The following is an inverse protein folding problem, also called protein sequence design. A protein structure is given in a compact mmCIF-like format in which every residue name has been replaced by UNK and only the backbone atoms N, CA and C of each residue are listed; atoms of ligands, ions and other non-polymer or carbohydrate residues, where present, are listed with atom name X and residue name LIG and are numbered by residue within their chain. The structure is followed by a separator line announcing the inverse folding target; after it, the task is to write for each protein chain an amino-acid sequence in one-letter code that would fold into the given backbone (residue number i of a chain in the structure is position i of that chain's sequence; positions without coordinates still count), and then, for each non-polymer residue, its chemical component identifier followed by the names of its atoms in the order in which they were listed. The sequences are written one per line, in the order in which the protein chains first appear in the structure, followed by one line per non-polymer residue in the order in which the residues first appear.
data_IF_769271292243
#
_entry.id   IF_769271292243
#
_cell.length_a   1.000
_cell.length_b   1.000
_cell.length_c   1.000
_cell.angle_alpha   90.00
_cell.angle_beta   90.00
_cell.angle_gamma   90.00
#
_symmetry.space_group_name_H-M   'P 1'
#
loop_
_entity.id
_entity.type
_entity.pdbx_description
1 polymer ?
#
# COMPACT_ATOMS: atom_id res chain seq x y z
N UNK A 1 -37.86 -27.44 20.00
CA UNK A 1 -36.81 -28.36 20.54
C UNK A 1 -36.75 -29.62 20.84
N UNK A 2 -37.42 -30.31 21.52
CA UNK A 2 -38.09 -31.17 22.37
C UNK A 2 -38.36 -32.35 21.64
N UNK A 3 -38.70 -32.37 20.24
CA UNK A 3 -39.13 -33.32 19.15
C UNK A 3 -37.51 -34.03 18.39
N UNK A 4 -36.53 -32.77 18.57
CA UNK A 4 -35.47 -32.64 17.82
C UNK A 4 -34.19 -33.57 19.18
N UNK A 5 -34.64 -33.04 20.21
CA UNK A 5 -34.00 -33.98 21.58
C UNK A 5 -33.98 -35.33 21.37
N UNK A 6 -35.46 -35.37 21.21
CA UNK A 6 -36.10 -37.03 21.13
C UNK A 6 -35.13 -37.73 20.10
N UNK A 7 -35.20 -37.36 18.69
CA UNK A 7 -34.83 -37.49 17.98
C UNK A 7 -33.32 -38.06 17.64
N UNK A 8 -32.32 -37.09 18.58
CA UNK A 8 -31.32 -37.42 18.70
C UNK A 8 -30.47 -38.41 19.58
N UNK A 9 -31.84 -38.47 21.10
CA UNK A 9 -31.59 -39.15 22.09
C UNK A 9 -32.14 -40.55 21.55
N UNK A 10 -32.35 -40.80 20.53
CA UNK A 10 -32.98 -41.85 20.03
C UNK A 10 -32.22 -42.90 19.22
N UNK A 11 -31.05 -41.42 18.07
CA UNK A 11 -29.98 -41.52 17.29
C UNK A 11 -28.51 -42.05 18.04
N UNK A 12 -28.58 -41.43 19.31
CA UNK A 12 -27.44 -41.89 20.23
C UNK A 12 -27.53 -42.82 21.09
N UNK A 13 -28.84 -43.49 21.33
CA UNK A 13 -29.12 -45.12 22.15
C UNK A 13 -28.81 -45.39 21.43
N UNK A 14 -29.12 -45.47 20.16
CA UNK A 14 -29.15 -47.02 19.02
C UNK A 14 -28.20 -47.07 18.73
N UNK A 15 -27.16 -46.20 19.02
CA UNK A 15 -25.63 -46.25 18.45
C UNK A 15 -24.98 -46.35 17.27
N UNK A 16 -26.34 -45.70 16.37
CA UNK A 16 -26.57 -44.82 14.67
C UNK A 16 -25.00 -44.35 14.96
N UNK A 17 -24.11 -44.37 13.98
CA UNK A 17 -23.16 -43.43 13.66
C UNK A 17 -23.23 -42.05 13.70
N UNK A 18 -22.65 -41.26 14.87
CA UNK A 18 -23.34 -39.98 15.25
C UNK A 18 -22.28 -39.52 13.61
N UNK A 19 -21.18 -39.98 13.92
CA UNK A 19 -20.03 -39.15 12.56
C UNK A 19 -20.38 -40.20 11.10
N UNK A 20 -21.58 -40.89 10.45
CA UNK A 20 -22.03 -41.49 9.74
C UNK A 20 -21.56 -39.93 8.69
N UNK A 21 -20.90 -40.68 7.80
CA UNK A 21 -20.89 -39.38 6.63
C UNK A 21 -21.86 -39.60 5.60
N UNK A 22 -22.61 -38.44 5.14
CA UNK A 22 -23.38 -38.33 4.35
C UNK A 22 -23.05 -37.98 2.97
N UNK A 23 -23.20 -38.17 2.31
CA UNK A 23 -23.00 -37.03 1.11
C UNK A 23 -22.11 -36.14 0.86
N UNK A 24 -20.98 -36.37 0.67
CA UNK A 24 -19.90 -35.01 0.88
C UNK A 24 -19.36 -35.84 2.20
N UNK A 25 -19.12 -36.88 2.31
CA UNK A 25 -18.33 -37.29 3.26
C UNK A 25 -18.62 -36.13 4.32
N UNK A 26 -19.63 -35.59 4.70
CA UNK A 26 -19.58 -34.41 5.73
C UNK A 26 -20.73 -35.27 7.16
N UNK A 27 -20.21 -35.18 8.70
CA UNK A 27 -21.16 -35.89 9.05
C UNK A 27 -22.16 -34.73 9.32
N UNK A 28 -23.16 -35.35 10.62
CA UNK A 28 -24.24 -34.14 11.19
C UNK A 28 -23.22 -33.21 11.61
N UNK A 29 -22.53 -33.37 11.98
CA UNK A 29 -21.94 -31.87 12.97
C UNK A 29 -21.52 -31.12 12.07
N UNK A 30 -20.70 -31.49 10.96
CA UNK A 30 -20.88 -30.57 9.66
C UNK A 30 -21.60 -29.92 8.92
N UNK A 31 -22.69 -30.64 9.01
CA UNK A 31 -24.18 -30.05 8.07
C UNK A 31 -24.70 -29.03 9.24
N UNK A 32 -23.90 -29.24 10.32
CA UNK A 32 -25.17 -28.34 11.73
C UNK A 32 -24.67 -26.81 11.96
N UNK A 33 -22.96 -27.29 11.70
CA UNK A 33 -21.88 -25.83 11.38
C UNK A 33 -22.26 -25.30 9.91
N UNK A 34 -22.29 -25.82 8.96
CA UNK A 34 -23.15 -25.02 7.77
C UNK A 34 -24.24 -24.37 7.88
N UNK A 35 -25.44 -24.71 8.59
CA UNK A 35 -26.77 -24.16 8.82
C UNK A 35 -26.59 -23.51 9.56
N UNK A 36 -25.85 -23.50 10.32
CA UNK A 36 -25.54 -21.97 11.62
C UNK A 36 -25.21 -21.52 11.31
N UNK A 37 -23.98 -21.65 9.95
CA UNK A 37 -23.70 -20.06 9.51
C UNK A 37 -25.11 -19.37 8.62
N UNK A 38 -25.76 -19.92 8.34
CA UNK A 38 -26.66 -19.72 7.12
C UNK A 38 -27.61 -19.06 7.72
N UNK A 39 -28.40 -19.52 8.96
CA UNK A 39 -29.43 -19.04 9.80
C UNK A 39 -29.29 -18.59 11.34
N UNK A 40 -27.63 -18.31 11.57
CA UNK A 40 -27.71 -17.74 13.46
C UNK A 40 -28.54 -18.38 13.94
N UNK A 41 -29.17 -19.69 13.68
CA UNK A 41 -30.21 -20.12 14.82
C UNK A 41 -29.82 -20.90 15.74
N UNK A 42 -30.91 -20.52 16.98
CA UNK A 42 -30.05 -21.22 18.56
C UNK A 42 -30.26 -22.40 18.41
N UNK A 43 -31.28 -22.84 17.55
CA UNK A 43 -31.50 -24.34 17.49
C UNK A 43 -30.34 -24.89 16.80
N UNK A 44 -29.60 -24.73 15.85
CA UNK A 44 -28.34 -25.48 15.55
C UNK A 44 -27.48 -24.88 16.51
N UNK A 45 -26.96 -23.82 17.30
CA UNK A 45 -26.38 -24.02 18.29
C UNK A 45 -26.29 -24.80 19.83
N UNK A 46 -27.53 -25.09 19.87
CA UNK A 46 -28.26 -26.25 20.94
C UNK A 46 -27.21 -27.26 20.17
N UNK A 47 -27.71 -28.25 18.73
CA UNK A 47 -27.67 -28.99 18.41
C UNK A 47 -26.30 -29.33 18.35
N UNK A 48 -25.52 -28.50 17.82
CA UNK A 48 -23.84 -28.49 17.85
C UNK A 48 -23.14 -28.78 19.32
N UNK A 49 -23.93 -28.36 20.33
CA UNK A 49 -23.61 -28.46 21.81
C UNK A 49 -23.75 -29.96 22.24
N UNK A 50 -25.16 -30.66 21.37
CA UNK A 50 -25.28 -31.34 22.57
C UNK A 50 -24.94 -32.83 21.56
N UNK A 51 -24.67 -32.64 20.12
CA UNK A 51 -23.27 -33.62 19.54
C UNK A 51 -21.66 -33.64 19.88
N UNK A 52 -21.88 -32.60 20.43
CA UNK A 52 -19.99 -32.51 20.43
C UNK A 52 -20.15 -33.13 22.34
N UNK A 53 -21.14 -33.20 23.35
CA UNK A 53 -21.69 -33.29 24.20
C UNK A 53 -21.58 -34.76 24.49
N UNK A 54 -22.26 -35.63 23.07
CA UNK A 54 -22.54 -36.75 23.00
C UNK A 54 -21.19 -37.71 21.95
N UNK A 55 -19.70 -37.24 21.84
CA UNK A 55 -19.01 -37.39 21.17
C UNK A 55 -18.29 -37.33 19.86
N UNK A 56 -19.18 -36.49 19.50
CA UNK A 56 -19.07 -36.38 17.71
C UNK A 56 -17.90 -36.02 17.90
N UNK A 57 -17.21 -36.45 16.87
CA UNK A 57 -16.01 -36.33 16.32
C UNK A 57 -15.53 -35.44 15.66
N UNK A 58 -14.93 -34.28 16.32
CA UNK A 58 -14.78 -32.65 15.74
C UNK A 58 -12.82 -33.00 15.00
N UNK A 59 -12.28 -33.99 14.07
CA UNK A 59 -11.41 -34.17 13.73
C UNK A 59 -12.34 -34.44 12.58
N UNK A 60 -13.04 -35.48 12.51
CA UNK A 60 -13.49 -36.20 11.03
C UNK A 60 -13.63 -35.19 9.99
N UNK A 61 -12.75 -36.12 8.71
CA UNK A 61 -12.48 -34.67 7.50
C UNK A 61 -14.09 -35.00 6.43
N UNK A 62 -14.29 -34.29 6.09
CA UNK A 62 -15.04 -33.69 4.83
C UNK A 62 -14.92 -34.22 3.69
N UNK A 63 -15.40 -34.03 2.50
CA UNK A 63 -14.60 -34.27 1.12
C UNK A 63 -13.29 -33.44 0.50
N UNK A 64 -13.25 -32.35 1.24
CA UNK A 64 -12.82 -31.13 0.85
C UNK A 64 -11.36 -31.20 1.96
N UNK A 65 -11.24 -31.83 2.95
CA UNK A 65 -10.49 -32.08 4.12
C UNK A 65 -10.76 -31.36 5.15
N UNK A 66 -11.97 -30.51 5.08
CA UNK A 66 -12.22 -29.63 6.66
C UNK A 66 -12.87 -30.57 7.17
N UNK A 67 -12.22 -29.96 9.09
CA UNK A 67 -12.67 -31.06 9.99
C UNK A 67 -14.22 -29.51 10.12
N UNK A 68 -14.70 -30.28 11.52
CA UNK A 68 -15.76 -29.34 11.70
C UNK A 68 -15.42 -27.73 12.52
N UNK A 69 -14.24 -28.45 13.46
CA UNK A 69 -13.54 -27.15 13.77
C UNK A 69 -12.69 -26.10 12.41
N UNK A 70 -12.38 -26.85 11.30
CA UNK A 70 -12.10 -26.02 10.51
C UNK A 70 -12.66 -25.34 9.92
N UNK A 71 -13.94 -25.85 9.34
CA UNK A 71 -15.55 -24.87 9.35
C UNK A 71 -15.89 -23.67 10.06
N UNK A 72 -15.95 -24.26 11.46
CA UNK A 72 -16.45 -22.96 12.48
C UNK A 72 -15.49 -21.85 12.05
N UNK A 73 -13.85 -21.98 11.96
CA UNK A 73 -13.03 -21.05 12.10
C UNK A 73 -13.11 -20.26 10.15
N UNK A 74 -13.33 -21.63 9.11
CA UNK A 74 -13.22 -21.03 7.92
C UNK A 74 -14.84 -20.10 7.54
N UNK A 75 -16.02 -20.70 8.22
CA UNK A 75 -17.44 -19.74 8.03
C UNK A 75 -17.11 -18.27 8.38
N UNK A 76 -16.72 -18.03 9.66
CA UNK A 76 -16.95 -16.82 9.98
C UNK A 76 -17.93 -16.62 10.98
N UNK A 77 -17.65 -17.65 11.41
CA UNK A 77 -18.90 -17.53 12.81
C UNK A 77 -18.07 -17.01 14.23
N UNK A 78 -19.17 -16.15 14.71
CA UNK A 78 -18.26 -15.75 16.23
C UNK A 78 -19.23 -16.06 17.30
N UNK A 79 -18.84 -16.95 17.35
CA UNK A 79 -19.20 -17.97 18.83
C UNK A 79 -18.61 -18.32 19.49
N UNK A 80 -18.27 -17.44 20.77
CA UNK A 80 -16.69 -17.77 21.65
C UNK A 80 -17.07 -18.98 22.04
N UNK A 81 -18.44 -19.49 22.46
CA UNK A 81 -18.79 -21.16 23.33
C UNK A 81 -18.52 -21.80 22.50
N UNK A 82 -19.35 -21.86 21.47
CA UNK A 82 -18.77 -22.83 20.29
C UNK A 82 -17.78 -23.09 19.87
N UNK A 83 -16.51 -22.10 19.71
CA UNK A 83 -14.91 -22.15 19.50
C UNK A 83 -14.89 -23.10 20.68
N UNK A 84 -14.57 -22.86 21.45
CA UNK A 84 -14.21 -23.23 23.17
C UNK A 84 -14.13 -24.48 23.32
N UNK A 85 -15.98 -25.15 22.95
CA UNK A 85 -16.00 -26.67 22.82
C UNK A 85 -15.94 -27.22 21.55
N UNK A 86 -15.76 -27.00 20.71
CA UNK A 86 -14.79 -27.45 19.83
C UNK A 86 -13.24 -27.67 19.81
N UNK A 87 -12.72 -26.59 20.66
CA UNK A 87 -11.44 -26.36 20.46
C UNK A 87 -11.00 -27.32 21.85
N UNK A 88 -11.68 -27.80 22.56
CA UNK A 88 -11.28 -28.44 23.94
C UNK A 88 -11.38 -29.86 23.23
N UNK A 89 -11.37 -30.32 22.19
CA UNK A 89 -11.58 -31.66 21.68
C UNK A 89 -11.11 -31.85 20.13
N UNK A 90 -10.92 -30.96 19.69
CA UNK A 90 -9.97 -30.98 18.25
C UNK A 90 -8.38 -31.11 18.45
N UNK A 91 -7.83 -31.18 17.02
CA UNK A 91 -6.61 -31.37 16.91
C UNK A 91 -6.76 -29.88 16.45
N UNK A 92 -5.91 -29.18 17.45
CA UNK A 92 -5.71 -27.68 17.08
C UNK A 92 -4.61 -27.19 15.62
N UNK A 93 -4.27 -27.90 15.21
CA UNK A 93 -3.03 -28.02 13.90
C UNK A 93 -3.82 -29.11 12.64
N UNK A 94 -5.10 -29.56 13.10
CA UNK A 94 -5.51 -30.33 11.47
C UNK A 94 -5.34 -29.26 10.19
N UNK A 95 -5.89 -29.91 9.25
CA UNK A 95 -5.77 -29.21 8.18
C UNK A 95 -6.44 -29.64 6.99
N UNK A 96 -6.75 -28.75 6.18
CA UNK A 96 -7.72 -29.30 4.90
C UNK A 96 -6.79 -29.63 3.96
N UNK A 97 -7.06 -29.95 2.96
CA UNK A 97 -6.35 -30.42 1.81
C UNK A 97 -5.48 -29.47 1.10
N UNK A 98 -6.03 -28.17 1.99
CA UNK A 98 -4.87 -26.73 1.07
C UNK A 98 -3.65 -26.90 2.02
N UNK A 99 -3.90 -27.31 3.40
CA UNK A 99 -2.96 -27.80 4.19
C UNK A 99 -3.12 -26.19 5.51
N UNK A 100 -4.48 -25.55 5.01
CA UNK A 100 -4.64 -24.42 5.98
C UNK A 100 -5.27 -24.61 7.58
N UNK A 101 -4.59 -24.38 8.60
CA UNK A 101 -4.91 -24.60 9.81
C UNK A 101 -6.45 -24.00 10.34
N UNK A 102 -6.64 -24.12 11.45
CA UNK A 102 -7.23 -23.64 11.92
C UNK A 102 -7.08 -21.74 12.33
N UNK A 103 -5.82 -22.06 12.86
CA UNK A 103 -5.50 -20.39 12.98
C UNK A 103 -4.62 -19.40 11.46
N UNK A 104 -4.77 -20.46 10.49
CA UNK A 104 -4.71 -19.68 9.23
C UNK A 104 -5.94 -18.87 8.97
N UNK A 105 -7.39 -19.57 9.76
CA UNK A 105 -8.52 -19.08 9.35
C UNK A 105 -8.97 -17.84 9.89
N UNK A 106 -8.70 -17.92 11.22
CA UNK A 106 -9.01 -16.79 12.00
C UNK A 106 -8.06 -15.71 11.68
N UNK A 107 -6.89 -15.91 11.33
CA UNK A 107 -5.96 -15.07 11.01
C UNK A 107 -6.17 -13.76 9.94
N UNK A 108 -6.68 -14.95 8.46
CA UNK A 108 -7.06 -14.38 7.58
C UNK A 108 -8.72 -13.44 7.98
N UNK A 109 -9.56 -14.07 8.71
CA UNK A 109 -10.67 -13.03 8.90
C UNK A 109 -10.40 -12.13 10.08
N UNK A 110 -9.16 -11.85 10.94
CA UNK A 110 -9.04 -10.88 11.54
C UNK A 110 -9.52 -11.02 12.76
N UNK A 111 -9.97 -12.53 13.06
CA UNK A 111 -10.70 -12.86 14.41
C UNK A 111 -9.48 -13.26 15.76
N UNK A 112 -9.52 -11.58 16.08
CA UNK A 112 -8.29 -11.24 17.15
C UNK A 112 -8.28 -12.08 18.52
N UNK A 113 -9.51 -12.58 18.91
CA UNK A 113 -9.61 -13.30 19.86
C UNK A 113 -9.57 -14.84 19.93
N UNK A 114 -9.93 -15.15 18.84
CA UNK A 114 -9.98 -16.53 18.17
C UNK A 114 -8.18 -16.96 18.10
N UNK A 115 -7.40 -15.76 17.84
CA UNK A 115 -6.25 -16.17 17.32
C UNK A 115 -5.49 -16.19 18.35
N UNK A 116 -5.87 -15.20 19.31
CA UNK A 116 -5.08 -15.24 21.17
C UNK A 116 -5.31 -16.46 21.55
N UNK A 117 -6.59 -17.15 21.29
CA UNK A 117 -6.91 -18.37 22.41
C UNK A 117 -6.23 -19.36 21.82
N UNK A 118 -6.16 -19.20 20.27
CA UNK A 118 -5.80 -20.91 19.96
C UNK A 118 -3.97 -20.95 19.56
N UNK A 119 -2.95 -19.31 19.61
CA UNK A 119 -1.55 -19.25 20.37
C UNK A 119 -1.52 -19.59 21.54
N UNK A 120 -2.66 -18.90 22.40
CA UNK A 120 -2.22 -19.33 24.07
C UNK A 120 -2.60 -20.92 24.44
N UNK A 121 -3.30 -21.68 23.38
CA UNK A 121 -3.40 -23.29 23.63
C UNK A 121 -2.37 -24.29 22.43
N UNK A 122 -1.37 -23.36 22.17
CA UNK A 122 -0.02 -23.92 21.79
C UNK A 122 -0.17 -24.12 19.63
N UNK A 123 -1.27 -23.81 19.64
CA UNK A 123 -1.09 -23.62 18.24
C UNK A 123 0.08 -23.18 17.11
N UNK A 124 0.17 -23.95 16.19
CA UNK A 124 1.82 -23.92 15.32
C UNK A 124 1.83 -22.26 14.26
N UNK A 125 2.49 -21.33 14.82
CA UNK A 125 2.23 -20.13 14.44
C UNK A 125 2.78 -20.36 12.73
N UNK A 126 3.94 -20.97 12.79
CA UNK A 126 4.85 -21.43 11.45
C UNK A 126 4.31 -22.16 10.84
N UNK A 127 3.39 -22.93 10.99
CA UNK A 127 2.47 -24.03 9.96
C UNK A 127 2.50 -23.05 8.55
N UNK A 128 2.92 -23.83 7.62
CA UNK A 128 3.04 -23.57 5.89
C UNK A 128 1.66 -24.33 5.19
N UNK A 129 1.01 -23.84 4.81
CA UNK A 129 0.00 -23.95 3.62
C UNK A 129 0.72 -24.39 3.06
N UNK A 130 -0.02 -25.08 1.41
CA UNK A 130 0.42 -25.73 0.43
C UNK A 130 1.18 -24.83 -0.37
N UNK A 131 0.76 -23.43 -0.29
CA UNK A 131 1.35 -22.40 -0.80
C UNK A 131 2.36 -21.79 -0.38
N UNK A 132 2.84 -22.01 0.79
CA UNK A 132 3.92 -21.93 1.95
C UNK A 132 3.83 -20.51 2.86
N UNK A 133 2.72 -20.11 2.52
CA UNK A 133 1.98 -19.26 3.71
C UNK A 133 1.67 -19.28 5.62
N UNK A 134 2.02 -19.01 5.80
CA UNK A 134 2.21 -18.87 7.69
C UNK A 134 0.33 -18.20 8.15
N UNK A 135 -0.16 -18.47 8.98
CA UNK A 135 -1.13 -17.66 9.87
C UNK A 135 -0.71 -16.54 9.69
N UNK A 136 0.69 -16.00 10.72
CA UNK A 136 1.17 -14.48 10.42
C UNK A 136 1.02 -13.86 9.08
N UNK A 137 1.69 -14.64 7.88
CA UNK A 137 1.37 -13.86 6.66
C UNK A 137 -0.04 -13.65 6.67
N UNK A 138 -0.91 -14.41 6.96
CA UNK A 138 -2.15 -14.40 6.41
C UNK A 138 -2.70 -13.53 7.40
N UNK A 139 -2.33 -12.52 8.86
CA UNK A 139 -3.09 -11.97 9.39
C UNK A 139 -2.82 -10.43 9.71
N UNK A 140 -1.59 -10.32 8.65
CA UNK A 140 -0.38 -8.94 8.82
C UNK A 140 -0.93 -8.06 8.21
N UNK A 141 -2.34 -7.84 7.03
CA UNK A 141 -2.96 -6.70 6.96
C UNK A 141 -3.89 -6.61 7.23
N UNK A 142 -4.27 -6.82 8.59
CA UNK A 142 -5.66 -6.55 9.17
C UNK A 142 -5.17 -5.74 10.24
N UNK A 143 -4.05 -5.00 10.30
CA UNK A 143 -2.80 -3.87 11.67
C UNK A 143 -2.44 -4.58 12.59
N UNK A 144 -2.12 -3.65 13.23
CA UNK A 144 -0.64 -3.55 14.03
C UNK A 144 -1.33 -4.71 15.57
N UNK A 145 -2.78 -4.76 16.12
CA UNK A 145 -2.84 -5.80 17.54
C UNK A 145 -2.59 -7.23 16.53
N UNK A 146 -3.07 -7.76 15.60
CA UNK A 146 -2.37 -9.24 15.11
C UNK A 146 -1.16 -9.09 15.21
N UNK A 147 -0.36 -8.12 14.45
CA UNK A 147 0.91 -8.08 14.36
C UNK A 147 1.72 -8.48 15.90
N UNK A 148 1.27 -7.63 16.44
CA UNK A 148 1.79 -7.53 18.20
C UNK A 148 1.49 -8.89 19.02
N UNK A 149 0.40 -9.56 18.68
CA UNK A 149 -0.36 -10.76 19.00
C UNK A 149 0.69 -12.01 18.72
N UNK A 150 1.08 -12.24 17.40
CA UNK A 150 1.76 -13.16 16.82
C UNK A 150 3.61 -12.58 17.17
N UNK A 151 3.58 -11.50 17.31
CA UNK A 151 5.61 -10.92 17.57
C UNK A 151 5.37 -10.87 19.45
N UNK A 152 4.30 -11.02 20.30
CA UNK A 152 4.36 -11.70 21.86
C UNK A 152 3.82 -13.01 22.00
N UNK A 153 4.00 -13.89 21.15
CA UNK A 153 4.10 -15.01 21.68
C UNK A 153 4.90 -16.05 21.55
N UNK A 154 5.36 -16.52 22.57
CA UNK A 154 6.91 -17.05 22.91
C UNK A 154 7.22 -18.64 22.24
N UNK A 155 6.68 -18.06 20.72
CA UNK A 155 6.84 -18.85 19.77
C UNK A 155 7.90 -17.73 18.74
N UNK A 156 9.55 -18.53 18.15
CA UNK A 156 9.50 -17.92 16.97
C UNK A 156 9.07 -17.82 15.94
N UNK A 157 9.01 -16.63 15.14
CA UNK A 157 8.60 -16.36 13.95
C UNK A 157 9.12 -16.78 13.12
N UNK A 158 9.06 -17.76 11.63
CA UNK A 158 9.64 -17.79 10.40
C UNK A 158 9.43 -16.65 9.17
N UNK A 159 9.80 -15.67 9.11
CA UNK A 159 9.78 -14.72 9.13
C UNK A 159 10.52 -14.65 7.19
N UNK A 160 9.67 -14.88 6.05
CA UNK A 160 10.18 -14.64 4.61
C UNK A 160 10.28 -12.88 4.40
N UNK A 161 11.39 -12.23 4.44
CA UNK A 161 11.40 -10.96 4.72
C UNK A 161 10.45 -10.64 3.20
N UNK A 162 10.41 -10.98 1.91
CA UNK A 162 10.38 -10.36 0.59
C UNK A 162 9.16 -10.84 0.85
N UNK A 163 8.59 -12.16 0.72
CA UNK A 163 7.52 -12.50 1.02
C UNK A 163 6.37 -11.68 1.73
N UNK A 164 6.85 -11.37 3.04
CA UNK A 164 6.05 -10.51 3.46
C UNK A 164 5.85 -8.87 3.51
N UNK A 165 7.02 -8.16 2.75
CA UNK A 165 7.12 -6.48 2.40
C UNK A 165 5.89 -6.88 1.04
N UNK A 166 6.47 -7.84 0.39
CA UNK A 166 5.75 -7.86 -1.17
C UNK A 166 4.30 -8.04 -0.69
N UNK A 167 3.50 -8.47 0.11
CA UNK A 167 2.40 -8.76 0.41
C UNK A 167 1.77 -7.46 1.12
N UNK A 168 2.56 -6.70 1.73
CA UNK A 168 2.21 -5.38 2.49
C UNK A 168 2.19 -4.79 1.63
N UNK A 169 2.81 -4.63 0.34
CA UNK A 169 2.73 -4.00 -0.75
C UNK A 169 1.74 -3.99 -1.45
N UNK A 170 1.34 -5.20 -1.72
CA UNK A 170 0.16 -5.69 -2.88
C UNK A 170 -1.23 -4.89 -2.08
N UNK A 171 -1.57 -5.10 -0.55
CA UNK A 171 -2.59 -4.66 0.28
C UNK A 171 -2.53 -3.32 0.36
N UNK A 172 -1.55 -2.63 0.16
CA UNK A 172 -0.76 -0.90 0.40
C UNK A 172 -0.96 -0.38 2.05
N UNK A 173 -0.65 -1.84 2.72
CA UNK A 173 -0.88 -1.51 4.14
C UNK A 173 0.84 -0.83 4.75
N UNK A 174 0.42 0.32 5.17
CA UNK A 174 1.51 1.04 5.46
C UNK A 174 1.96 0.92 6.83
N UNK A 175 0.84 1.13 7.67
CA UNK A 175 0.56 0.97 9.07
C UNK A 175 1.20 -0.14 9.17
N UNK A 176 0.88 -1.12 8.69
CA UNK A 176 2.00 -2.53 9.17
C UNK A 176 3.19 -2.91 8.74
N UNK A 177 3.59 -2.22 7.59
CA UNK A 177 4.82 -1.88 6.77
C UNK A 177 5.80 -1.19 8.04
N UNK A 178 5.10 -0.10 8.46
CA UNK A 178 6.16 0.95 9.51
C UNK A 178 6.24 0.83 10.79
N UNK A 179 5.15 -0.59 11.17
CA UNK A 179 5.32 -1.15 12.67
C UNK A 179 6.04 -2.22 12.61
N UNK A 180 6.31 -3.01 11.46
CA UNK A 180 7.68 -4.37 11.57
C UNK A 180 8.66 -3.59 11.11
N UNK A 181 9.03 -2.36 10.53
CA UNK A 181 10.43 -1.91 10.32
C UNK A 181 10.61 -1.53 11.64
N UNK A 182 9.70 -0.64 12.25
CA UNK A 182 10.30 -0.34 13.31
C UNK A 182 10.55 -0.69 14.44
N UNK A 183 10.33 -2.28 14.90
CA UNK A 183 11.22 -3.25 15.50
C UNK A 183 11.93 -4.10 14.73
N UNK A 184 12.25 -4.17 13.61
CA UNK A 184 13.41 -4.24 12.94
C UNK A 184 12.59 -6.27 12.72
N UNK A 185 11.86 -6.26 12.16
CA UNK A 185 11.50 -7.56 11.93
C UNK A 185 11.67 -8.04 10.50
N UNK A 186 11.40 -6.98 9.47
CA UNK A 186 11.86 -6.68 8.34
C UNK A 186 12.66 -5.21 7.72
N UNK A 187 12.96 -5.76 6.48
CA UNK A 187 13.91 -5.17 6.07
C UNK A 187 13.24 -4.74 4.02
N UNK A 188 13.14 -3.42 4.01
CA UNK A 188 12.15 -2.83 2.78
C UNK A 188 13.45 -3.29 1.67
N UNK A 189 15.07 -2.97 1.85
CA UNK A 189 15.84 -3.45 0.85
C UNK A 189 16.20 -4.51 0.61
N UNK A 190 15.17 -5.32 -0.15
CA UNK A 190 15.45 -6.26 -0.79
C UNK A 190 15.50 -6.22 -2.34
N UNK A 191 16.70 -7.45 -2.83
CA UNK A 191 16.26 -6.94 -4.05
C UNK A 191 16.03 -8.99 -4.79
N UNK A 192 14.76 -8.46 -5.50
CA UNK A 192 14.47 -10.55 -6.17
C UNK A 192 15.69 -10.89 -7.23
N UNK A 193 15.60 -11.68 -7.53
CA UNK A 193 16.46 -12.65 -8.93
C UNK A 193 16.94 -11.73 -9.84
N UNK A 194 15.16 -11.23 -10.05
CA UNK A 194 15.29 -10.28 -10.99
C UNK A 194 15.79 -8.37 -10.94
N UNK A 195 16.44 -8.37 -9.97
CA UNK A 195 16.63 -7.18 -9.43
C UNK A 195 15.43 -5.98 -9.28
N UNK A 196 14.37 -6.71 -8.73
CA UNK A 196 13.35 -5.74 -8.46
C UNK A 196 13.29 -5.26 -7.14
N UNK A 197 12.91 -4.38 -6.06
CA UNK A 197 13.22 -3.42 -5.46
C UNK A 197 11.51 -3.52 -4.90
N UNK A 198 11.48 -3.40 -3.42
CA UNK A 198 10.12 -3.41 -2.74
C UNK A 198 9.44 -1.73 -3.65
N UNK A 199 10.26 -0.15 -4.35
CA UNK A 199 9.63 0.43 -4.63
C UNK A 199 9.30 0.16 -6.31
N UNK A 200 10.13 -0.98 -7.05
CA UNK A 200 9.72 -0.95 -8.16
C UNK A 200 8.16 -2.12 -8.10
N UNK A 201 7.91 -3.07 -6.60
CA UNK A 201 6.70 -3.51 -6.14
C UNK A 201 5.70 -2.28 -6.36
N UNK A 202 6.18 -1.15 -5.36
CA UNK A 202 4.96 -0.60 -5.09
C UNK A 202 4.49 -0.04 -6.14
N UNK A 203 5.22 0.35 -7.13
CA UNK A 203 5.09 0.81 -8.51
C UNK A 203 3.85 -0.17 -9.32
N UNK A 204 4.56 -1.55 -9.42
CA UNK A 204 3.73 -2.93 -10.08
C UNK A 204 2.62 -2.85 -9.51
N UNK A 205 2.38 -3.07 -8.25
CA UNK A 205 0.71 -3.08 -7.36
C UNK A 205 -0.19 -1.65 -7.50
N UNK A 206 0.59 -0.91 -8.03
CA UNK A 206 0.37 0.51 -7.97
C UNK A 206 -0.01 0.78 -6.16
N UNK A 207 0.47 0.41 -5.09
CA UNK A 207 0.90 0.53 -4.01
C UNK A 207 0.75 2.27 -3.75
N UNK A 208 -0.33 3.02 -3.86
CA UNK A 208 0.38 4.65 -3.95
C UNK A 208 1.20 5.04 -2.38
N UNK A 209 0.25 4.52 -1.23
CA UNK A 209 0.49 5.20 -0.12
C UNK A 209 1.89 4.42 0.46
N UNK A 210 2.01 3.36 0.16
CA UNK A 210 3.64 2.12 -0.04
C UNK A 210 4.44 3.62 -0.64
N UNK A 211 4.42 3.39 -1.77
CA UNK A 211 5.40 4.26 -2.49
C UNK A 211 5.64 5.35 -2.26
N UNK A 212 5.17 6.42 -1.90
CA UNK A 212 5.00 7.91 -1.14
C UNK A 212 5.82 7.50 0.23
N UNK A 213 5.49 6.23 1.28
CA UNK A 213 6.24 5.92 2.28
C UNK A 213 7.77 5.74 1.94
N UNK A 214 7.99 4.60 0.98
CA UNK A 214 9.14 4.11 0.64
C UNK A 214 10.39 5.42 0.00
N UNK A 215 9.79 6.52 -1.18
CA UNK A 215 10.26 7.16 -1.32
C UNK A 215 10.59 8.08 -0.32
N UNK A 216 9.88 8.92 0.61
CA UNK A 216 10.31 9.82 1.59
C UNK A 216 11.05 8.58 2.52
N UNK A 217 11.62 7.63 2.95
CA UNK A 217 12.75 7.24 3.65
C UNK A 217 14.21 6.59 2.26
N UNK A 218 14.17 7.66 1.29
CA UNK A 218 15.18 7.13 0.06
C UNK A 218 15.24 6.23 -0.10
N UNK A 219 13.86 5.47 -0.33
CA UNK A 219 14.53 4.26 -1.09
C UNK A 219 14.75 4.32 -2.01
N UNK A 220 15.30 3.40 -2.83
CA UNK A 220 16.14 3.12 -4.21
C UNK A 220 15.13 2.74 -5.75
N UNK A 221 14.78 3.98 -6.37
CA UNK A 221 13.83 4.14 -7.26
C UNK A 221 14.71 3.59 -8.65
N UNK A 222 15.75 4.22 -8.92
CA UNK A 222 17.01 4.43 -9.87
C UNK A 222 17.63 2.96 -10.15
N UNK A 223 16.63 1.66 -10.05
CA UNK A 223 17.08 0.19 -10.28
C UNK A 223 16.47 -0.21 -12.00
N UNK A 224 17.07 -0.89 -12.84
CA UNK A 224 17.08 -1.45 -13.89
C UNK A 224 16.69 -2.71 -13.46
N UNK A 225 15.44 -3.75 -14.14
CA UNK A 225 15.86 -5.14 -13.59
C UNK A 225 16.72 -5.97 -14.83
N UNK A 226 16.84 -7.23 -14.51
CA UNK A 226 16.84 -7.91 -15.52
C UNK A 226 16.77 -7.74 -16.80
N UNK A 227 15.12 -7.14 -17.02
CA UNK A 227 14.61 -7.08 -18.41
C UNK A 227 14.31 -6.03 -19.16
N UNK A 228 15.19 -5.26 -18.25
CA UNK A 228 15.71 -3.50 -18.67
C UNK A 228 14.41 -2.87 -18.18
N UNK A 229 13.54 -3.42 -17.15
CA UNK A 229 12.38 -2.30 -16.90
C UNK A 229 12.84 -1.28 -16.05
N UNK A 230 12.27 0.21 -15.92
CA UNK A 230 12.52 0.93 -14.51
C UNK A 230 11.19 1.32 -13.73
N UNK A 231 11.12 1.80 -12.90
CA UNK A 231 9.81 2.06 -12.27
C UNK A 231 9.42 3.12 -13.22
N UNK A 232 9.78 4.01 -13.71
CA UNK A 232 8.95 4.67 -14.69
C UNK A 232 8.33 4.08 -15.60
N UNK A 233 9.42 3.08 -16.50
CA UNK A 233 8.41 2.39 -17.22
C UNK A 233 7.25 1.62 -17.05
N UNK A 234 7.44 1.20 -15.96
CA UNK A 234 6.45 0.28 -15.04
C UNK A 234 5.05 0.99 -15.25
N UNK A 235 5.44 2.33 -14.55
CA UNK A 235 4.27 3.17 -14.05
C UNK A 235 3.57 3.37 -15.30
N UNK A 236 4.37 3.47 -16.51
CA UNK A 236 3.62 3.43 -18.24
C UNK A 236 3.06 2.55 -18.44
N UNK A 237 4.00 1.22 -18.37
CA UNK A 237 2.76 0.36 -18.50
C UNK A 237 1.44 -0.11 -17.95
N UNK A 238 1.61 0.56 -16.48
CA UNK A 238 0.02 0.47 -15.66
C UNK A 238 -0.59 1.61 -16.05
N UNK A 239 -0.14 2.42 -17.14
CA UNK A 239 -0.69 3.54 -17.26
C UNK A 239 -1.22 4.66 -16.42
N UNK A 240 -0.71 4.35 -15.05
CA UNK A 240 -0.35 5.27 -13.73
C UNK A 240 0.11 6.80 -13.54
N UNK A 241 -0.76 8.00 -14.25
CA UNK A 241 -0.34 9.33 -14.01
C UNK A 241 0.53 9.68 -12.78
N UNK A 242 -0.42 9.59 -12.20
CA UNK A 242 -0.61 9.77 -10.94
C UNK A 242 1.12 9.43 -9.97
N UNK A 243 1.35 8.16 -10.16
CA UNK A 243 2.65 7.25 -9.78
C UNK A 243 3.86 8.22 -10.89
N UNK A 244 3.04 8.25 -12.39
CA UNK A 244 4.31 8.98 -13.13
C UNK A 244 4.60 10.18 -12.45
N UNK A 245 3.79 11.18 -11.78
CA UNK A 245 4.32 12.56 -11.17
C UNK A 245 4.90 12.62 -10.33
N UNK A 246 4.89 11.29 -9.23
CA UNK A 246 5.20 11.19 -7.99
C UNK A 246 6.65 10.93 -8.25
N UNK A 247 6.82 9.45 -9.25
CA UNK A 247 8.63 8.91 -9.43
C UNK A 247 8.90 10.52 -10.60
N UNK A 248 8.35 11.57 -11.11
CA UNK A 248 9.41 12.53 -11.59
C UNK A 248 9.69 13.33 -10.53
N UNK A 249 8.76 13.86 -9.79
CA UNK A 249 8.98 14.86 -8.75
C UNK A 249 10.20 14.52 -7.77
N UNK A 250 10.50 13.24 -7.91
CA UNK A 250 12.02 12.49 -6.90
C UNK A 250 13.01 13.02 -8.04
N UNK A 251 12.62 13.86 -9.20
CA UNK A 251 14.17 13.80 -10.17
C UNK A 251 14.76 13.09 -10.30
N UNK A 252 14.42 11.92 -10.96
CA UNK A 252 14.96 10.52 -11.20
C UNK A 252 16.22 11.08 -12.35
N UNK A 253 17.72 10.34 -11.86
CA UNK A 253 18.31 10.80 -13.13
C UNK A 253 18.59 10.28 -14.65
N UNK A 254 19.42 10.82 -15.70
CA UNK A 254 19.46 10.03 -17.03
C UNK A 254 19.79 8.71 -17.30
N UNK A 255 20.43 8.08 -16.12
CA UNK A 255 20.93 6.99 -15.81
C UNK A 255 19.49 5.80 -15.91
N UNK A 256 18.57 6.33 -15.89
CA UNK A 256 16.89 6.10 -15.52
C UNK A 256 16.47 6.72 -16.50
N UNK A 257 15.95 7.62 -16.70
CA UNK A 257 15.32 8.18 -17.59
C UNK A 257 15.45 7.35 -19.38
N UNK A 258 16.54 7.53 -19.92
CA UNK A 258 17.28 7.36 -21.11
C UNK A 258 16.61 5.60 -20.84
N UNK A 259 17.11 4.39 -20.55
CA UNK A 259 16.54 3.22 -19.94
C UNK A 259 15.08 2.96 -20.05
N UNK A 260 14.47 3.42 -19.09
CA UNK A 260 12.81 3.64 -19.47
C UNK A 260 11.98 4.32 -20.10
N UNK A 261 12.77 5.24 -21.22
CA UNK A 261 11.99 5.18 -22.84
C UNK A 261 12.61 4.20 -23.26
N UNK A 262 13.68 3.76 -23.52
CA UNK A 262 13.80 2.46 -24.59
C UNK A 262 12.83 1.46 -24.03
N UNK A 263 12.55 1.15 -22.90
CA UNK A 263 11.74 0.14 -21.96
C UNK A 263 10.53 0.77 -22.58
N UNK A 264 9.99 1.81 -22.62
CA UNK A 264 8.62 1.81 -22.93
C UNK A 264 8.16 1.84 -24.43
N UNK A 265 9.03 2.33 -25.21
CA UNK A 265 8.96 2.30 -27.18
C UNK A 265 9.11 0.39 -27.19
N UNK A 266 9.69 -0.34 -26.08
CA UNK A 266 9.58 -1.63 -26.92
C UNK A 266 8.02 -2.40 -26.92
N UNK A 267 7.33 -1.76 -26.20
CA UNK A 267 5.90 -2.16 -26.10
C UNK A 267 4.84 -1.21 -27.34
N UNK A 268 4.27 -2.04 -27.88
CA UNK A 268 3.83 -1.12 -29.14
C UNK A 268 2.46 -0.53 -28.57
N UNK A 269 2.03 -1.06 -27.50
CA UNK A 269 0.79 -0.26 -26.85
C UNK A 269 0.96 0.99 -25.85
N UNK A 270 2.27 1.62 -26.09
CA UNK A 270 2.15 2.39 -24.56
C UNK A 270 1.15 3.51 -24.56
N UNK A 271 1.04 4.86 -23.71
CA UNK A 271 0.62 6.05 -23.85
C UNK A 271 1.67 6.88 -24.06
N UNK A 272 1.13 7.43 -25.58
CA UNK A 272 1.50 8.25 -25.82
C UNK A 272 2.27 9.54 -24.78
N UNK A 273 1.03 9.73 -24.34
CA UNK A 273 1.22 11.03 -23.51
C UNK A 273 1.79 10.95 -21.89
N UNK A 274 2.23 10.08 -21.51
CA UNK A 274 2.87 9.26 -20.41
C UNK A 274 4.73 9.90 -21.01
N UNK A 275 4.62 9.08 -22.03
CA UNK A 275 5.82 9.06 -22.75
C UNK A 275 6.28 10.35 -23.10
N UNK A 276 5.45 11.29 -23.45
CA UNK A 276 6.06 12.61 -23.61
C UNK A 276 6.38 13.42 -22.40
N UNK A 277 5.80 12.88 -21.21
CA UNK A 277 5.93 13.89 -20.32
C UNK A 277 7.87 12.91 -19.60
N UNK A 278 7.72 12.03 -19.97
CA UNK A 278 9.66 11.46 -19.95
C UNK A 278 10.15 12.30 -20.43
N UNK A 279 9.98 12.55 -22.01
CA UNK A 279 10.65 13.06 -23.01
C UNK A 279 10.98 14.63 -22.21
N UNK A 280 10.07 15.26 -21.98
CA UNK A 280 9.72 16.89 -21.71
C UNK A 280 10.59 16.83 -20.72
N UNK A 281 10.67 16.14 -19.23
CA UNK A 281 11.56 15.73 -18.38
C UNK A 281 12.70 15.73 -18.55
N UNK A 282 13.03 14.80 -19.81
CA UNK A 282 14.55 14.32 -19.91
C UNK A 282 15.03 15.71 -20.41
N UNK A 283 14.02 16.47 -21.14
CA UNK A 283 14.79 17.65 -22.11
C UNK A 283 15.32 18.69 -21.24
N UNK A 284 14.95 18.87 -20.16
CA UNK A 284 15.25 19.66 -18.85
C UNK A 284 16.50 19.84 -18.50
N UNK A 285 17.55 18.36 -18.82
CA UNK A 285 18.59 17.08 -18.06
C UNK A 285 19.21 17.31 -19.08
N UNK A 286 19.49 17.54 -20.23
CA UNK A 286 20.50 17.00 -21.26
C UNK A 286 20.11 18.07 -22.66
N UNK A 287 20.86 17.78 -23.48
CA UNK A 287 21.04 18.41 -25.16
C UNK A 287 19.53 17.67 -25.94
N UNK A 288 19.74 18.04 -27.02
CA UNK A 288 19.17 17.90 -28.15
C UNK A 288 19.58 16.52 -29.26
N UNK A 289 20.97 16.07 -29.04
CA UNK A 289 21.87 15.76 -29.81
C UNK A 289 21.52 14.25 -28.94
N UNK A 290 21.68 13.92 -27.61
CA UNK A 290 21.29 12.87 -26.73
C UNK A 290 20.33 12.65 -26.81
N UNK A 291 19.26 12.99 -26.59
CA UNK A 291 17.70 12.62 -27.20
C UNK A 291 17.33 11.97 -28.44
N UNK A 292 17.68 13.49 -29.02
CA UNK A 292 17.52 12.54 -30.99
C UNK A 292 17.98 10.85 -31.11
N UNK A 293 19.30 10.94 -30.52
CA UNK A 293 20.03 9.62 -30.82
C UNK A 293 19.69 8.54 -30.12
N UNK A 294 18.45 8.54 -29.54
CA UNK A 294 17.60 7.22 -28.99
C UNK A 294 16.83 7.05 -29.83
N UNK A 295 17.61 5.61 -31.10
CA UNK A 295 16.75 5.29 -32.21
C UNK A 295 15.01 5.43 -32.15
N UNK A 296 14.17 4.93 -30.50
CA UNK A 296 13.28 4.30 -30.52
C UNK A 296 12.27 5.86 -30.09
N UNK A 297 13.31 7.18 -29.85
CA UNK A 297 12.23 7.98 -29.80
C UNK A 297 12.29 8.82 -31.62
N UNK A 298 12.77 8.21 -32.58
CA UNK A 298 12.88 9.13 -33.69
C UNK A 298 11.51 9.89 -34.11
N UNK A 299 9.99 9.08 -33.81
CA UNK A 299 8.59 9.02 -33.87
C UNK A 299 8.26 10.34 -33.45
N UNK A 300 9.11 10.58 -32.27
CA UNK A 300 9.17 11.95 -31.07
C UNK A 300 9.53 13.30 -31.47
N UNK A 301 10.35 13.05 -32.77
CA UNK A 301 11.54 14.03 -33.19
C UNK A 301 10.90 15.61 -32.80
N UNK A 302 9.66 15.68 -33.61
CA UNK A 302 8.79 17.23 -33.76
C UNK A 302 8.46 17.49 -32.28
N UNK A 303 8.42 16.22 -31.46
CA UNK A 303 7.77 17.11 -29.90
C UNK A 303 9.41 17.20 -28.95
N UNK A 304 10.39 16.63 -29.36
CA UNK A 304 11.67 16.76 -28.83
C UNK A 304 12.53 18.12 -29.28
N UNK A 305 11.89 18.35 -30.74
CA UNK A 305 12.50 19.92 -31.23
C UNK A 305 11.42 20.90 -30.35
N UNK A 306 9.96 20.62 -30.14
CA UNK A 306 9.45 21.64 -29.78
C UNK A 306 9.57 21.68 -28.00
N UNK A 307 9.87 20.57 -27.22
CA UNK A 307 11.00 21.20 -26.00
C UNK A 307 12.11 21.72 -25.98
N UNK A 308 12.69 21.45 -26.92
CA UNK A 308 13.92 22.46 -26.93
C UNK A 308 13.78 24.01 -27.63
N UNK A 309 12.98 24.24 -28.16
CA UNK A 309 12.58 25.25 -28.52
C UNK A 309 11.83 26.21 -27.48
N UNK A 310 11.31 25.58 -26.63
CA UNK A 310 10.21 26.60 -25.67
C UNK A 310 11.50 26.68 -24.17
N UNK A 311 12.15 25.53 -24.15
CA UNK A 311 13.49 25.35 -22.99
C UNK A 311 14.48 26.25 -23.62
N UNK A 312 14.88 26.92 -24.80
CA UNK A 312 15.56 28.13 -25.21
C UNK A 312 14.83 29.58 -24.95
N UNK A 313 13.46 29.34 -24.97
CA UNK A 313 12.83 30.73 -24.91
C UNK A 313 12.89 30.78 -23.02
N UNK A 314 13.01 30.09 -22.74
CA UNK A 314 12.63 30.37 -20.90
C UNK A 314 14.51 30.56 -20.78
N UNK A 315 15.42 30.03 -20.90
CA UNK A 315 16.58 30.78 -21.28
C UNK A 315 16.97 31.39 -21.53
N UNK A 316 16.68 32.52 -22.46
CA UNK A 316 16.44 33.72 -23.10
C UNK A 316 15.63 34.67 -22.04
N UNK A 317 14.69 34.55 -21.37
CA UNK A 317 14.26 35.11 -20.55
C UNK A 317 14.65 35.44 -19.06
N UNK A 318 14.98 36.75 -18.56
CA UNK A 318 15.99 36.71 -17.52
C UNK A 318 15.24 37.28 -16.59
N UNK A 319 15.21 37.10 -15.01
CA UNK A 319 14.52 38.13 -14.19
C UNK A 319 15.88 38.23 -13.26
N UNK A 320 16.63 39.59 -13.03
CA UNK A 320 17.89 39.70 -12.24
C UNK A 320 18.57 39.00 -12.70
N UNK A 321 19.58 37.93 -12.02
CA UNK A 321 20.48 37.46 -13.07
C UNK A 321 20.36 35.75 -12.97
N UNK A 322 19.09 35.33 -12.70
CA UNK A 322 18.36 34.28 -13.28
C UNK A 322 17.84 33.93 -14.32
N UNK A 323 18.27 32.75 -15.79
CA UNK A 323 16.79 32.66 -16.20
C UNK A 323 15.86 32.37 -15.95
N UNK A 324 14.28 32.18 -16.55
CA UNK A 324 13.50 31.59 -16.16
C UNK A 324 13.47 29.93 -16.10
N UNK A 325 13.99 29.60 -16.81
CA UNK A 325 14.77 28.26 -16.82
C UNK A 325 15.37 27.49 -15.47
N UNK A 326 16.32 28.45 -14.93
CA UNK A 326 16.82 28.45 -13.81
C UNK A 326 15.58 28.18 -12.69
N UNK A 327 15.03 29.51 -12.73
CA UNK A 327 14.22 29.42 -11.98
C UNK A 327 12.78 27.97 -11.69
N UNK A 328 12.80 27.58 -12.81
CA UNK A 328 11.37 26.97 -12.80
C UNK A 328 12.13 25.03 -12.49
N UNK A 329 13.49 24.96 -12.84
CA UNK A 329 14.00 23.79 -13.31
C UNK A 329 14.77 23.45 -11.87
N UNK A 330 15.82 24.57 -11.62
CA UNK A 330 16.79 24.26 -10.56
C UNK A 330 16.62 24.88 -9.24
N UNK A 331 15.84 25.49 -9.31
CA UNK A 331 15.59 26.32 -7.70
C UNK A 331 14.38 25.34 -6.94
N UNK A 332 14.67 24.82 -6.01
CA UNK A 332 13.54 24.37 -5.37
C UNK A 332 12.92 24.99 -3.86
N UNK A 333 13.62 25.75 -3.60
CA UNK A 333 13.12 26.74 -2.28
C UNK A 333 11.71 27.67 -2.75
N UNK A 334 10.81 27.48 -2.64
CA UNK A 334 9.64 28.49 -2.75
C UNK A 334 9.36 29.63 -2.64
N UNK A 335 10.69 29.89 -1.07
CA UNK A 335 10.54 30.92 -0.80
C UNK A 335 11.48 32.05 -1.40
N UNK A 336 12.69 31.29 -2.00
CA UNK A 336 13.62 31.61 -3.25
C UNK A 336 12.85 32.69 -4.28
N UNK A 337 12.03 31.44 -4.98
CA UNK A 337 10.80 31.52 -6.10
C UNK A 337 10.34 32.75 -5.61
N UNK A 338 9.43 32.72 -4.58
CA UNK A 338 8.51 34.48 -4.39
C UNK A 338 9.19 35.34 -5.07
N UNK A 339 10.01 35.70 -4.68
CA UNK A 339 10.55 36.65 -5.09
C UNK A 339 10.63 36.80 -6.53
N UNK A 340 10.41 36.42 -7.37
CA UNK A 340 10.43 36.05 -8.39
C UNK A 340 8.58 35.91 -9.01
N UNK A 341 7.89 35.39 -8.54
CA UNK A 341 6.40 34.95 -8.97
C UNK A 341 5.92 36.25 -9.84
N UNK A 342 5.96 37.65 -9.71
CA UNK A 342 5.17 38.69 -10.21
C UNK A 342 5.85 39.04 -10.98
N UNK A 343 7.10 38.72 -11.95
CA UNK A 343 7.78 39.28 -12.60
C UNK A 343 6.98 39.11 -14.36
N UNK A 344 7.44 39.71 -14.97
CA UNK A 344 6.73 39.57 -16.22
C UNK A 344 7.14 38.63 -17.14
N UNK A 345 8.48 38.34 -17.13
CA UNK A 345 9.14 37.16 -17.71
C UNK A 345 8.79 35.89 -17.54
N UNK A 346 8.27 36.09 -16.25
CA UNK A 346 7.44 34.38 -15.51
C UNK A 346 5.93 34.40 -16.01
N UNK A 347 5.26 35.24 -16.23
CA UNK A 347 4.16 35.51 -16.62
C UNK A 347 4.25 35.46 -18.46
N UNK A 348 5.47 35.70 -19.27
CA UNK A 348 5.27 35.10 -21.03
C UNK A 348 5.53 33.89 -21.03
N UNK A 349 6.46 33.10 -19.98
CA UNK A 349 6.78 31.56 -20.15
C UNK A 349 5.91 30.61 -19.78
N UNK A 350 4.20 31.20 -19.40
CA UNK A 350 3.20 30.45 -18.25
C UNK A 350 2.14 30.16 -20.14
N UNK A 351 2.61 30.51 -20.95
CA UNK A 351 1.65 30.16 -22.47
C UNK A 351 2.49 29.59 -23.59
N UNK A 352 3.41 28.53 -22.44
CA UNK A 352 4.36 27.95 -23.67
C UNK A 352 3.22 26.66 -23.39
N UNK A 353 3.11 25.86 -24.94
CA UNK A 353 2.69 24.64 -25.00
C UNK A 353 3.01 23.33 -23.94
N UNK A 354 4.63 23.18 -24.60
CA UNK A 354 4.79 22.14 -23.41
C UNK A 354 5.29 22.50 -21.92
N UNK A 355 5.53 23.72 -21.54
CA UNK A 355 6.37 23.67 -20.02
C UNK A 355 5.58 24.88 -19.58
N UNK A 356 4.31 25.29 -20.24
CA UNK A 356 3.42 26.12 -19.28
C UNK A 356 2.27 25.89 -18.41
N UNK A 357 2.39 24.74 -18.47
CA UNK A 357 1.43 23.98 -17.04
C UNK A 357 2.84 24.23 -16.14
N UNK A 358 3.77 23.69 -16.24
CA UNK A 358 4.91 23.68 -15.03
C UNK A 358 5.27 25.69 -14.74
N UNK A 359 5.12 26.04 -15.31
CA UNK A 359 5.46 27.67 -14.74
C UNK A 359 4.47 27.91 -14.59
N UNK A 360 2.49 27.56 -14.68
CA UNK A 360 2.17 27.99 -14.09
C UNK A 360 1.57 27.84 -12.84
N UNK A 361 1.91 26.29 -12.28
CA UNK A 361 1.69 25.90 -10.95
C UNK A 361 2.88 26.45 -10.22
N UNK A 362 3.84 26.60 -10.60
CA UNK A 362 4.81 27.69 -9.99
C UNK A 362 4.42 28.58 -9.38
N UNK A 363 3.90 29.18 -10.02
CA UNK A 363 3.24 30.76 -10.06
C UNK A 363 1.58 30.59 -9.14
N UNK A 364 1.43 29.48 -9.00
CA UNK A 364 0.11 29.09 -8.30
C UNK A 364 0.84 28.65 -6.98
N UNK A 365 1.82 27.80 -6.96
CA UNK A 365 2.31 27.58 -5.34
C UNK A 365 2.53 29.03 -4.86
N UNK A 366 3.68 29.77 -5.26
CA UNK A 366 4.46 31.67 -4.76
C UNK A 366 2.86 32.16 -4.70
N UNK A 367 1.86 32.22 -5.55
CA UNK A 367 0.49 32.35 -4.63
C UNK A 367 -0.26 32.67 -4.18
N UNK A 368 -0.03 31.08 -3.96
CA UNK A 368 -0.99 30.70 -2.29
C UNK A 368 0.15 30.91 -1.45
N UNK A 369 1.22 30.42 -1.34
CA UNK A 369 2.10 30.48 -0.44
C UNK A 369 2.43 32.78 0.37
N UNK A 370 1.92 33.00 -0.39
CA UNK A 370 2.10 34.26 -0.42
C UNK A 370 0.87 35.08 0.32
N UNK A 371 -0.47 34.34 -0.22
CA UNK A 371 -1.64 34.31 0.44
C UNK A 371 -1.56 33.43 2.02
N UNK A 372 -0.71 32.61 1.84
CA UNK A 372 -0.75 31.94 4.05
C UNK A 372 -0.16 32.73 4.47
N UNK A 373 0.45 33.19 3.98
CA UNK A 373 1.60 34.27 4.83
C UNK A 373 0.65 35.24 5.20
N UNK A 374 0.12 36.45 4.12
CA UNK A 374 -0.34 37.48 4.39
C UNK A 374 -1.67 37.32 5.63
N UNK A 375 -2.11 35.97 5.07
CA UNK A 375 -3.23 36.12 6.06
C UNK A 375 -2.68 35.74 7.73
N UNK A 376 -1.98 34.83 7.45
CA UNK A 376 -1.45 34.70 8.81
C UNK A 376 -1.09 36.01 9.59
N UNK A 377 -0.40 36.82 8.92
CA UNK A 377 0.18 38.48 9.10
C UNK A 377 -0.66 38.68 10.02
N UNK A 378 -1.98 39.30 8.97
CA UNK A 378 -3.34 39.55 9.01
C UNK A 378 -3.59 39.30 10.53
N UNK A 379 -3.99 38.32 10.96
CA UNK A 379 -4.90 36.95 12.44
C UNK A 379 -3.58 37.82 13.35
N UNK A 380 -2.37 37.32 12.82
CA UNK A 380 -1.37 37.61 14.05
C UNK A 380 -0.88 39.20 15.03
N UNK A 381 -1.63 40.22 13.71
CA UNK A 381 -1.48 41.60 14.02
C UNK A 381 -2.66 41.88 14.63
N UNK A 382 -3.85 41.11 14.79
CA UNK A 382 -4.80 41.50 15.94
C UNK A 382 -4.46 41.48 17.38
N UNK A 383 -3.41 40.48 17.65
CA UNK A 383 -2.73 39.92 19.24
C UNK A 383 -1.74 41.28 19.27
N UNK A 384 -1.50 42.28 20.85
CA UNK A 384 -0.87 42.86 20.91
C UNK A 384 0.83 42.94 20.84
N UNK A 385 1.34 41.69 20.69
CA UNK A 385 2.68 41.21 20.36
C UNK A 385 3.15 41.12 19.42
N UNK A 386 2.58 41.09 18.67
CA UNK A 386 2.56 40.64 17.13
C UNK A 386 2.81 42.03 16.34
N UNK A 387 2.05 43.00 17.18
CA UNK A 387 1.61 44.07 16.17
C UNK A 387 3.04 44.67 16.02
N UNK A 388 4.12 45.10 17.23
CA UNK A 388 5.16 45.81 17.48
C UNK A 388 6.88 45.44 16.58
N UNK A 389 6.42 44.10 15.82
CA UNK A 389 7.27 43.69 14.58
C UNK A 389 6.82 44.44 13.19
N UNK A 390 8.26 44.78 13.15
CA UNK A 390 8.49 45.53 11.63
C UNK A 390 7.58 44.45 10.58
N UNK A 391 6.89 44.68 9.38
CA UNK A 391 6.45 43.64 8.45
C UNK A 391 7.25 42.99 7.94
N UNK A 392 8.85 43.21 7.56
CA UNK A 392 9.67 42.98 6.74
C UNK A 392 9.96 41.49 7.50
N UNK A 393 10.14 41.51 9.39
CA UNK A 393 10.48 40.53 10.14
C UNK A 393 9.06 39.52 10.38
N UNK A 394 8.38 40.26 10.24
CA UNK A 394 7.18 39.32 10.30
C UNK A 394 7.16 38.48 9.30
N UNK A 395 6.90 38.74 8.21
CA UNK A 395 7.61 38.21 6.92
C UNK A 395 8.56 36.70 7.23
N UNK A 396 9.80 37.39 7.56
CA UNK A 396 10.97 36.80 7.52
C UNK A 396 10.59 35.51 8.61
N UNK A 397 9.98 35.63 9.27
CA UNK A 397 9.52 34.75 10.42
C UNK A 397 8.99 33.90 9.90
N UNK A 398 7.59 34.08 9.15
CA UNK A 398 6.49 33.29 8.92
C UNK A 398 7.03 32.52 7.31
N UNK A 399 8.29 33.31 6.82
CA UNK A 399 8.99 32.22 5.64
C UNK A 399 9.84 30.91 6.13
N UNK A 400 9.97 30.43 7.53
CA UNK A 400 10.08 29.86 7.93
C UNK A 400 9.59 28.55 7.92
N UNK A 401 7.85 28.52 8.01
CA UNK A 401 7.33 27.44 8.05
C UNK A 401 7.01 27.15 6.94
N UNK A 402 6.85 25.59 6.65
CA UNK A 402 5.88 25.24 5.56
C UNK A 402 4.40 25.70 5.34
N UNK A 403 3.98 24.71 3.91
CA UNK A 403 2.87 25.33 3.57
C UNK A 403 1.57 24.73 4.90
N UNK A 404 1.80 23.49 5.22
CA UNK A 404 1.71 22.72 6.04
C UNK A 404 1.25 23.04 7.44
N UNK A 405 2.37 23.69 7.90
CA UNK A 405 2.46 24.72 9.54
C UNK A 405 2.02 26.10 9.42
N UNK A 406 2.28 26.65 8.19
CA UNK A 406 1.25 27.68 7.93
C UNK A 406 -0.23 27.38 7.90
N UNK A 407 -0.63 26.95 7.44
CA UNK A 407 -2.30 26.04 7.48
C UNK A 407 -2.80 25.89 8.81
N UNK A 408 -1.91 25.56 9.63
CA UNK A 408 -2.31 25.07 10.81
C UNK A 408 -2.35 25.80 11.69
N UNK A 409 -1.36 26.52 11.52
CA UNK A 409 -1.73 27.89 12.60
C UNK A 409 -2.60 28.65 11.95
N UNK A 410 -3.34 28.85 10.53
CA UNK A 410 -4.05 29.63 10.31
C UNK A 410 -5.47 29.17 10.98
N UNK A 411 -5.63 27.55 11.23
CA UNK A 411 -6.88 27.34 11.50
C UNK A 411 -7.12 27.37 13.06
N UNK A 412 -5.68 27.23 14.37
CA UNK A 412 -5.69 27.91 15.42
C UNK A 412 -6.25 28.78 15.78
N UNK A 413 -5.38 29.48 14.87
CA UNK A 413 -5.71 31.00 15.41
C UNK A 413 -7.25 31.99 14.92
#
# INVERSE_FOLDING_TARGET
LDTVNIYISILINHRFYIDAXXXXXCTLLHRCIYNYRKSESESYNELIKILLNNGSDVDKKDTYGNTPFILLCKHDIDNAELFEICLENANIDSVDFNGYTPLHYVSCRNKYDFVKLLISKGANVNARNRFGTTPFYCGIIHGISLIKLYLESDTELEIDNEHIVRHLIIFDAVESLDYLLSRGVIDINYRTIYNETSIYDAVSYNAYNTLVYLLNRNGDFETITTSGCTCISEAVANNNKIIMDILLSKRPSLKIMIPSMIAITKHKQHNADLLKMCIKYTACMTDYDTLIDVQSLHQYKWYILKCFDEIDIMKRCYIKNKTVFQLVFCIKDINTLMXYGRHPSFVKCNILDVYGSHVRNIIASIRYRQRLISLLSKKLDAGDKWSCFPNEIKYKILENFNDNELTTYLKIL
#
